data_IF_038214186472
#
_entry.id   IF_038214186472
#
_cell.length_a   1.000
_cell.length_b   1.000
_cell.length_c   1.000
_cell.angle_alpha   90.00
_cell.angle_beta   90.00
_cell.angle_gamma   90.00
#
_symmetry.space_group_name_H-M   'P 1'
#
loop_
_entity.id
_entity.type
_entity.pdbx_description
1 polymer ?
#
# COMPACT_ATOMS: atom_id res chain seq x y z
N UNK A 1 -0.23 5.31 11.12
CA UNK A 1 -0.19 5.97 10.07
C UNK A 1 -1.78 4.54 9.35
N UNK A 2 -2.54 4.64 8.45
CA UNK A 2 -3.11 4.25 7.25
C UNK A 2 -2.42 3.86 6.57
N UNK A 3 -3.04 2.67 6.06
CA UNK A 3 -2.45 1.83 4.54
C UNK A 3 -2.19 2.82 3.54
N UNK A 4 -4.03 3.43 3.69
CA UNK A 4 -3.75 4.25 2.86
C UNK A 4 -2.85 5.98 2.14
N UNK A 5 -2.67 6.17 3.52
CA UNK A 5 -1.87 7.46 3.50
C UNK A 5 -0.71 6.76 3.46
N UNK A 6 0.05 5.67 3.84
CA UNK A 6 1.27 5.38 3.98
C UNK A 6 1.44 5.11 1.56
N UNK A 7 0.36 4.55 1.62
CA UNK A 7 0.11 4.25 -0.43
C UNK A 7 0.48 5.35 -0.60
N UNK A 8 -0.33 6.78 -0.63
CA UNK A 8 -0.35 7.77 -0.95
C UNK A 8 1.00 8.56 -1.00
N UNK A 9 1.60 8.22 0.19
CA UNK A 9 3.09 8.68 0.28
C UNK A 9 4.12 7.79 -0.37
N UNK A 10 3.97 6.71 -0.63
CA UNK A 10 4.94 5.94 -1.42
C UNK A 10 4.29 5.69 -3.14
N UNK A 11 2.99 5.83 -3.57
CA UNK A 11 3.69 5.60 -4.78
C UNK A 11 3.98 6.77 -6.06
N UNK A 12 4.25 6.99 -6.87
CA UNK A 12 4.23 7.89 -7.82
C UNK A 12 2.55 7.92 -7.91
N UNK A 13 1.87 7.40 -8.54
CA UNK A 13 0.20 7.96 -8.54
C UNK A 13 -0.36 6.80 -7.74
N UNK A 14 -1.70 7.07 -7.27
CA UNK A 14 -2.77 6.49 -6.35
C UNK A 14 -4.14 7.07 -6.87
N UNK A 15 -4.90 5.83 -6.97
CA UNK A 15 -6.60 6.25 -6.80
C UNK A 15 -7.27 4.94 -6.23
N UNK A 16 -8.54 5.33 -6.01
CA UNK A 16 -9.47 4.93 -5.24
C UNK A 16 -9.70 3.88 -6.48
N UNK A 17 -10.13 2.60 -6.11
CA UNK A 17 -11.43 1.87 -7.31
C UNK A 17 -12.99 2.15 -7.17
N UNK A 18 -13.68 3.04 -7.62
CA UNK A 18 -15.09 3.24 -7.29
C UNK A 18 -15.77 2.00 -7.24
N UNK A 19 -15.43 0.73 -8.17
CA UNK A 19 -16.09 -0.62 -8.54
C UNK A 19 -15.56 -1.23 -7.24
N UNK A 20 -14.69 -1.57 -6.59
CA UNK A 20 -14.99 -2.33 -5.41
C UNK A 20 -16.25 -2.33 -4.38
N UNK A 21 -16.28 -3.46 -4.30
CA UNK A 21 -17.95 -3.74 -3.53
C UNK A 21 -17.07 -4.54 -1.92
N UNK A 22 -16.63 -4.20 -0.89
CA UNK A 22 -15.95 -5.09 0.14
C UNK A 22 -16.89 -5.69 0.28
N UNK A 23 -16.76 -7.38 0.89
CA UNK A 23 -17.04 -8.17 1.03
C UNK A 23 -16.87 -8.67 2.66
N UNK A 24 -16.04 -8.63 3.40
CA UNK A 24 -15.58 -8.71 4.50
C UNK A 24 -15.71 -7.97 5.76
N UNK A 25 -14.41 -7.03 4.84
CA UNK A 25 -14.78 -5.74 5.93
C UNK A 25 -15.26 -4.38 5.67
N UNK A 26 -16.21 -3.85 5.69
CA UNK A 26 -17.10 -3.08 5.18
C UNK A 26 -15.85 -1.43 4.88
N UNK A 27 -15.17 -1.29 5.49
CA UNK A 27 -14.27 -0.48 5.50
C UNK A 27 -12.85 -0.59 4.56
N UNK A 28 -13.13 -1.70 3.83
CA UNK A 28 -11.64 -1.77 3.07
C UNK A 28 -11.98 -1.44 1.81
N UNK A 29 -10.79 -0.15 1.20
CA UNK A 29 -10.77 0.06 0.23
C UNK A 29 -9.59 -0.61 -1.02
N UNK A 30 -10.04 -0.62 -2.09
CA UNK A 30 -8.95 -1.02 -3.09
C UNK A 30 -8.60 0.09 -3.79
N UNK A 31 -7.33 0.01 -4.25
CA UNK A 31 -6.36 0.93 -4.99
C UNK A 31 -5.82 1.00 -5.87
N UNK A 32 -5.71 1.27 -7.39
CA UNK A 32 -4.39 1.33 -8.28
C UNK A 32 -3.76 2.26 -7.79
N UNK A 33 -2.42 1.65 -8.05
CA UNK A 33 -0.82 2.47 -7.62
C UNK A 33 0.13 1.99 -8.46
N UNK A 34 0.67 3.44 -9.04
CA UNK A 34 1.96 2.82 -9.92
C UNK A 34 2.72 3.36 -9.09
N UNK A 35 4.44 3.22 -9.44
CA UNK A 35 5.84 3.29 -8.46
C UNK A 35 6.75 2.98 -10.07
N UNK A 36 7.84 3.16 -9.35
CA UNK A 36 8.91 3.22 -10.28
C UNK A 36 9.19 1.65 -10.84
N UNK A 37 8.52 0.54 -9.86
CA UNK A 37 8.33 -0.74 -10.44
C UNK A 37 7.24 -1.08 -11.06
N UNK A 38 6.42 -0.71 -11.21
CA UNK A 38 5.51 -1.49 -11.74
C UNK A 38 3.80 -0.75 -10.89
N UNK A 39 3.17 -1.51 -11.55
CA UNK A 39 1.04 -1.28 -11.08
C UNK A 39 1.06 -1.97 -9.97
N UNK A 40 0.49 -1.72 -9.01
CA UNK A 40 -0.03 -2.08 -7.99
C UNK A 40 -1.95 -2.15 -7.90
N UNK A 41 -2.62 -3.15 -7.09
CA UNK A 41 -3.74 -3.49 -6.86
C UNK A 41 -3.68 -3.82 -5.11
N UNK A 42 -3.87 -2.89 -4.74
CA UNK A 42 -3.52 -2.80 -2.97
C UNK A 42 -4.99 -2.65 -2.38
N UNK A 43 -5.29 -3.74 -1.45
CA UNK A 43 -6.51 -3.71 -0.38
C UNK A 43 -5.93 -3.02 0.71
N UNK A 44 -6.87 -1.75 1.24
CA UNK A 44 -6.50 -1.63 3.03
C UNK A 44 -7.76 -1.22 3.50
N UNK A 45 -7.76 -2.07 4.71
CA UNK A 45 -7.91 -2.00 6.11
C UNK A 45 -7.79 -1.49 7.33
N UNK A 46 -7.93 -0.16 7.23
CA UNK A 46 -6.62 0.56 8.29
C UNK A 46 -5.52 0.63 8.52
N UNK A 47 -4.29 0.00 9.31
CA UNK A 47 -3.10 0.28 8.93
C UNK A 47 -2.81 -1.33 8.16
N UNK A 48 -3.83 -2.35 7.62
CA UNK A 48 -3.86 -3.35 7.20
C UNK A 48 -3.44 -3.16 5.36
N UNK A 49 -2.78 -4.05 5.01
CA UNK A 49 -2.77 -3.67 3.40
C UNK A 49 -2.39 -4.95 2.83
N UNK A 50 -2.90 -5.65 1.42
CA UNK A 50 -3.10 -6.58 0.67
C UNK A 50 -2.88 -6.66 -0.81
N UNK A 51 -1.75 -6.73 -1.08
CA UNK A 51 -1.70 -6.74 -2.74
C UNK A 51 -2.42 -8.58 -3.37
N UNK A 52 -3.52 -7.82 -4.42
CA UNK A 52 -4.07 -8.50 -5.01
C UNK A 52 -3.37 -10.02 -6.03
N UNK A 53 -2.72 -8.79 -6.82
CA UNK A 53 -1.70 -9.65 -7.80
C UNK A 53 -0.64 -10.50 -7.22
N UNK A 54 0.07 -10.03 -6.26
CA UNK A 54 1.30 -10.48 -5.20
C UNK A 54 0.90 -11.43 -4.55
N UNK A 55 -0.56 -11.18 -3.84
CA UNK A 55 -1.16 -12.57 -2.90
C UNK A 55 -0.15 -12.42 -1.50
N UNK A 56 0.50 -11.00 -1.56
CA UNK A 56 1.29 -10.95 -0.31
C UNK A 56 0.43 -9.70 0.50
N UNK A 57 0.62 -9.80 1.54
CA UNK A 57 0.02 -8.56 2.59
C UNK A 57 1.27 -8.23 3.84
N UNK A 58 0.53 -6.93 4.59
CA UNK A 58 1.38 -6.54 5.67
C UNK A 58 0.42 -5.60 6.49
N UNK A 59 1.19 -5.36 8.03
CA UNK A 59 0.73 -4.65 8.70
C UNK A 59 0.88 -3.06 9.36
N UNK A 60 1.71 -2.62 8.58
CA UNK A 60 2.30 -1.55 8.16
C UNK A 60 3.16 -0.78 7.31
N UNK A 61 3.66 0.25 7.39
CA UNK A 61 3.54 1.24 6.15
C UNK A 61 5.15 0.68 5.99
N UNK A 62 6.23 0.33 6.72
CA UNK A 62 7.38 -0.01 6.92
C UNK A 62 7.75 -1.22 5.52
N UNK A 63 6.52 -2.35 6.03
CA UNK A 63 6.68 -3.24 5.22
C UNK A 63 5.76 -3.24 3.68
N UNK A 64 5.16 -2.11 4.00
CA UNK A 64 4.53 -1.60 2.41
C UNK A 64 5.48 -0.88 1.48
N UNK A 65 6.59 -0.35 1.92
CA UNK A 65 7.21 0.16 1.87
C UNK A 65 8.32 -0.56 1.17
N UNK A 66 8.77 -1.94 1.75
CA UNK A 66 9.32 -2.88 1.28
C UNK A 66 8.84 -3.36 0.18
N UNK A 67 7.50 -3.70 -0.26
CA UNK A 67 6.61 -4.50 -0.75
C UNK A 67 6.94 -3.40 -2.28
N UNK A 68 6.20 -2.62 -1.83
CA UNK A 68 5.84 -1.68 -3.06
C UNK A 68 7.32 -1.06 -4.41
N UNK A 69 8.56 -0.40 -2.76
CA UNK A 69 9.63 -0.26 -3.50
C UNK A 69 11.11 -1.02 -3.46
N UNK A 70 10.90 -2.60 -3.27
CA UNK A 70 12.05 -3.49 -2.93
C UNK A 70 12.82 -3.11 -1.92
N UNK A 71 12.81 -2.26 -0.95
CA UNK A 71 13.81 -1.53 -0.31
C UNK A 71 13.88 -2.55 1.21
N UNK A 72 15.24 -2.92 1.51
CA UNK A 72 15.43 -3.24 2.90
C UNK A 72 14.64 -3.01 3.79
N UNK A 73 14.35 -2.97 5.00
CA UNK A 73 13.51 -2.82 5.73
C UNK A 73 14.59 -1.26 6.50
N UNK A 74 15.99 -1.20 6.33
CA UNK A 74 16.70 -0.03 6.70
C UNK A 74 16.11 1.21 5.80
N UNK A 75 16.23 1.06 4.76
CA UNK A 75 15.75 1.74 3.51
C UNK A 75 14.43 2.51 3.65
N UNK A 76 13.20 1.54 4.24
CA UNK A 76 12.04 1.85 4.43
C UNK A 76 11.85 2.65 5.47
N UNK A 77 12.43 2.93 6.60
CA UNK A 77 12.68 3.25 7.81
C UNK A 77 13.15 4.61 7.50
N UNK A 78 14.37 4.61 6.98
CA UNK A 78 14.36 6.29 6.61
C UNK A 78 13.79 6.77 5.59
N UNK A 79 13.41 6.15 4.27
CA UNK A 79 12.63 6.86 3.42
C UNK A 79 10.97 7.42 4.26
N UNK A 80 10.47 6.86 5.28
CA UNK A 80 9.28 7.22 5.73
C UNK A 80 9.50 8.25 7.31
N UNK A 81 10.85 8.21 7.53
CA UNK A 81 11.56 9.24 8.92
C UNK A 81 11.62 10.30 8.09
N UNK A 82 12.11 10.62 7.28
CA UNK A 82 12.86 11.68 6.58
C UNK A 82 12.11 12.84 5.74
N UNK A 83 11.01 12.55 6.04
CA UNK A 83 9.52 13.17 5.26
C UNK A 83 9.07 14.19 6.64
#
# INVERSE_FOLDING_TARGET
MPASDALALLADHVKPDPTYQPLKAEHSLRWHASTARGEFEILTTGVKWYDTRARAGGGGAIDLAMHLLDMSFVEAVKHLTAR
#
